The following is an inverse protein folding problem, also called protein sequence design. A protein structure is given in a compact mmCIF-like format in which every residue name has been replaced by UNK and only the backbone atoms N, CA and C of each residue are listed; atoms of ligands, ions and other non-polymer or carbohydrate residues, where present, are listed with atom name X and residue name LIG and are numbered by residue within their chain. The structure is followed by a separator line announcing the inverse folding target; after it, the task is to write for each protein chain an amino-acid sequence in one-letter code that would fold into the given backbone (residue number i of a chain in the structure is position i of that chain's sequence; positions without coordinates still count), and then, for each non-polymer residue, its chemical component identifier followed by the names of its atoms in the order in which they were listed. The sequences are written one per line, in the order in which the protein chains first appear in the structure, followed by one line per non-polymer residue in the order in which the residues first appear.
data_IF_945482511911
#
_entry.id   IF_945482511911
#
_cell.length_a   1.000
_cell.length_b   1.000
_cell.length_c   1.000
_cell.angle_alpha   90.00
_cell.angle_beta   90.00
_cell.angle_gamma   90.00
#
_symmetry.space_group_name_H-M   'P 1'
#
loop_
_entity.id
_entity.type
_entity.pdbx_description
1 polymer ?
#
# COMPACT_ATOMS: atom_id res chain seq x y z
N UNK A 1 15.21 -9.11 29.23
CA UNK A 1 14.09 -8.19 28.36
C UNK A 1 13.59 -8.70 27.92
N UNK A 2 12.66 -7.84 26.94
CA UNK A 2 11.76 -8.96 25.63
C UNK A 2 12.80 -8.36 24.58
N UNK A 3 13.12 -9.14 23.62
CA UNK A 3 13.41 -8.86 22.36
C UNK A 3 12.71 -8.21 21.35
N UNK A 4 12.69 -7.03 21.07
CA UNK A 4 11.74 -6.65 19.68
C UNK A 4 11.80 -6.80 18.77
N UNK A 5 11.01 -7.76 18.28
CA UNK A 5 10.64 -7.98 17.16
C UNK A 5 10.83 -7.03 15.81
N UNK A 6 11.63 -7.25 14.96
CA UNK A 6 11.74 -6.13 14.06
C UNK A 6 10.88 -6.73 13.10
N UNK A 7 9.77 -5.38 12.40
CA UNK A 7 9.20 -6.28 11.07
C UNK A 7 9.43 -4.97 9.85
N UNK A 8 9.59 -5.79 8.69
CA UNK A 8 9.65 -5.38 7.76
C UNK A 8 8.14 -4.96 6.85
N UNK A 9 7.78 -3.64 6.82
CA UNK A 9 6.83 -3.27 5.56
C UNK A 9 7.07 -2.59 4.84
N UNK A 10 6.67 -3.10 3.21
CA UNK A 10 7.27 -3.25 2.02
C UNK A 10 5.93 -1.75 1.64
N UNK A 11 6.10 -0.36 1.87
CA UNK A 11 5.25 0.30 0.63
C UNK A 11 5.17 0.53 -0.67
N UNK A 12 4.29 0.99 -1.44
CA UNK A 12 4.40 0.71 -2.88
C UNK A 12 3.68 2.35 -3.12
N UNK A 13 4.01 3.72 -3.76
CA UNK A 13 3.82 4.32 -4.19
C UNK A 13 3.16 4.66 -5.68
N UNK A 14 1.64 4.93 -5.41
CA UNK A 14 1.32 5.28 -6.82
C UNK A 14 0.90 6.50 -7.27
N UNK A 15 0.65 7.01 -8.55
CA UNK A 15 -0.17 8.41 -9.08
C UNK A 15 1.03 8.72 -9.95
N UNK A 16 0.31 9.42 -11.00
CA UNK A 16 0.38 10.23 -12.32
C UNK A 16 1.73 10.61 -12.36
N UNK A 17 2.38 10.31 -13.36
CA UNK A 17 3.75 11.43 -13.67
C UNK A 17 3.84 12.90 -13.31
N UNK A 18 4.82 13.24 -12.66
CA UNK A 18 5.19 14.46 -12.20
C UNK A 18 4.62 14.74 -10.80
N UNK A 19 3.84 14.32 -10.59
CA UNK A 19 2.66 14.59 -8.99
C UNK A 19 3.44 14.64 -7.61
N UNK A 20 5.10 14.34 -8.05
CA UNK A 20 5.88 14.61 -6.70
C UNK A 20 6.27 13.27 -5.93
N UNK A 21 5.55 12.22 -6.28
CA UNK A 21 6.35 11.07 -5.49
C UNK A 21 7.58 10.78 -5.16
N UNK A 22 8.60 10.89 -5.82
CA UNK A 22 9.69 11.05 -5.83
C UNK A 22 10.26 11.86 -4.69
N UNK A 23 9.82 13.13 -4.50
CA UNK A 23 10.11 14.30 -4.22
C UNK A 23 9.39 14.18 -2.66
N UNK A 24 8.17 13.29 -2.34
CA UNK A 24 7.91 13.16 -1.23
C UNK A 24 8.47 12.12 -0.09
N UNK A 25 8.89 10.80 -0.99
CA UNK A 25 9.68 9.33 -0.84
C UNK A 25 11.23 10.08 -0.23
N UNK A 26 11.84 10.91 -1.14
CA UNK A 26 12.91 11.89 -0.48
C UNK A 26 12.90 12.60 0.14
N UNK A 27 12.10 13.32 0.50
CA UNK A 27 11.41 14.28 2.09
C UNK A 27 11.57 13.18 2.57
N UNK A 28 10.68 11.87 2.81
CA UNK A 28 10.40 11.15 3.69
C UNK A 28 12.17 10.62 4.45
N UNK A 29 12.60 10.20 3.18
CA UNK A 29 14.25 9.24 3.80
C UNK A 29 15.14 9.77 3.90
N UNK A 30 15.37 10.84 3.52
CA UNK A 30 16.53 12.07 3.23
C UNK A 30 16.16 13.22 3.82
N UNK A 31 14.79 13.57 4.56
CA UNK A 31 14.76 15.25 4.45
C UNK A 31 15.33 16.03 3.58
N UNK A 32 15.11 15.31 2.23
CA UNK A 32 15.36 16.25 1.21
C UNK A 32 14.80 17.00 0.22
N UNK A 33 14.43 18.08 -0.28
CA UNK A 33 14.08 18.31 -1.73
C UNK A 33 14.76 18.92 -2.30
N UNK A 34 14.86 18.36 -3.41
CA UNK A 34 15.22 19.19 -4.44
C UNK A 34 14.38 19.99 -5.41
N UNK A 35 15.18 21.25 -5.46
CA UNK A 35 14.44 22.15 -6.73
C UNK A 35 15.00 21.93 -8.38
N UNK A 36 15.77 21.27 -8.49
CA UNK A 36 16.36 20.17 -9.30
C UNK A 36 15.45 19.67 -9.98
N UNK A 37 14.51 20.16 -10.54
CA UNK A 37 12.79 19.57 -11.17
C UNK A 37 13.39 19.46 -12.36
N UNK A 38 13.93 17.88 -12.60
CA UNK A 38 14.12 17.44 -13.73
C UNK A 38 12.70 17.13 -14.08
N UNK A 39 11.82 18.39 -14.56
CA UNK A 39 10.77 18.46 -15.30
C UNK A 39 10.35 17.34 -16.73
N UNK A 40 9.33 16.40 -16.42
CA UNK A 40 8.40 16.72 -17.24
C UNK A 40 7.38 17.99 -17.23
N UNK A 41 8.34 18.75 -17.89
CA UNK A 41 7.00 20.35 -17.90
C UNK A 41 6.07 20.48 -17.13
N UNK A 42 6.10 21.13 -16.00
CA UNK A 42 4.45 21.93 -15.44
C UNK A 42 4.17 21.50 -14.52
N UNK A 43 4.33 22.06 -13.27
CA UNK A 43 3.40 21.96 -12.16
C UNK A 43 3.73 23.07 -10.74
N UNK A 44 3.42 24.18 -10.69
CA UNK A 44 3.26 25.51 -10.30
C UNK A 44 1.69 25.06 -10.26
N UNK A 45 1.05 24.93 -8.93
CA UNK A 45 -0.41 25.25 -8.50
C UNK A 45 -1.48 23.95 -9.22
N UNK A 46 -2.16 23.00 -8.48
CA UNK A 46 -3.17 21.64 -8.98
C UNK A 46 -4.43 22.47 -9.67
N UNK A 47 -3.91 23.59 -10.48
CA UNK A 47 -4.95 23.34 -11.89
C UNK A 47 -4.59 22.63 -13.30
N UNK A 48 -5.29 21.91 -13.33
CA UNK A 48 -5.12 21.00 -15.13
C UNK A 48 -5.99 22.08 -15.92
N UNK A 49 -5.49 22.27 -16.53
CA UNK A 49 -5.86 22.93 -17.76
C UNK A 49 -6.28 21.83 -19.03
N UNK A 50 -7.80 21.72 -19.44
CA UNK A 50 -8.12 20.36 -20.18
C UNK A 50 -8.97 20.95 -21.43
N UNK A 51 -8.34 20.82 -22.27
CA UNK A 51 -9.44 21.12 -23.56
C UNK A 51 -10.67 19.94 -23.90
N UNK A 52 -12.03 20.49 -23.50
CA UNK A 52 -13.25 20.12 -23.73
C UNK A 52 -14.23 21.17 -24.42
N UNK A 53 -14.21 20.22 -25.61
CA UNK A 53 -15.40 20.56 -26.95
C UNK A 53 -14.92 22.00 -27.82
N UNK A 54 -13.61 22.43 -27.53
CA UNK A 54 -12.84 23.51 -27.69
C UNK A 54 -12.56 24.59 -26.91
N UNK A 55 -12.87 24.35 -25.55
CA UNK A 55 -13.03 25.39 -24.24
C UNK A 55 -12.07 24.99 -23.36
N UNK A 56 -11.00 25.75 -23.00
CA UNK A 56 -10.10 25.65 -21.98
C UNK A 56 -10.46 25.51 -20.79
N UNK A 57 -10.39 24.74 -20.00
CA UNK A 57 -11.36 24.07 -18.70
C UNK A 57 -10.01 23.92 -17.58
N UNK A 58 -10.37 24.76 -16.77
CA UNK A 58 -9.42 24.70 -15.60
C UNK A 58 -10.32 23.78 -14.63
N UNK A 59 -9.73 22.47 -14.02
CA UNK A 59 -9.81 21.61 -13.23
C UNK A 59 -8.93 21.44 -11.76
N UNK A 60 -10.12 21.53 -10.80
CA UNK A 60 -9.96 21.47 -9.73
C UNK A 60 -10.47 20.35 -8.84
N UNK A 61 -9.50 19.49 -7.86
CA UNK A 61 -10.07 19.02 -6.86
C UNK A 61 -10.12 20.07 -5.67
N UNK A 62 -10.84 19.65 -5.43
CA UNK A 62 -11.22 20.60 -3.39
C UNK A 62 -10.66 19.59 -2.64
N UNK A 63 -9.94 20.00 -1.42
CA UNK A 63 -10.19 18.92 -0.35
C UNK A 63 -10.92 17.79 0.04
N UNK A 64 -12.22 18.94 0.14
CA UNK A 64 -13.54 17.92 0.92
C UNK A 64 -14.51 16.82 -0.54
N UNK A 65 -14.10 16.88 -1.71
CA UNK A 65 -13.80 16.00 -3.09
C UNK A 65 -13.52 14.91 -2.40
N UNK A 66 -11.78 15.03 -2.47
CA UNK A 66 -10.68 14.47 -2.35
C UNK A 66 -11.11 13.42 -1.15
N UNK A 67 -11.50 13.65 0.41
CA UNK A 67 -12.18 13.52 1.56
C UNK A 67 -13.24 12.32 0.98
N UNK A 68 -14.04 12.79 0.67
CA UNK A 68 -15.38 12.23 0.44
C UNK A 68 -14.94 10.89 -0.30
N UNK A 69 -14.22 11.34 -1.64
CA UNK A 69 -13.90 10.32 -1.93
C UNK A 69 -13.37 9.03 -1.26
N UNK A 70 -12.17 9.56 -0.45
CA UNK A 70 -11.23 8.41 0.00
C UNK A 70 -12.06 7.88 1.56
N UNK A 71 -13.35 8.55 2.13
CA UNK A 71 -14.15 7.90 3.14
C UNK A 71 -14.91 6.60 2.13
N UNK A 72 -15.50 7.16 0.82
CA UNK A 72 -16.53 5.77 0.11
C UNK A 72 -15.34 4.96 -0.34
N UNK A 73 -14.38 5.07 -0.47
CA UNK A 73 -13.41 4.54 -0.54
C UNK A 73 -12.66 3.60 0.36
N UNK A 74 -13.63 2.89 1.25
CA UNK A 74 -13.28 2.11 2.41
C UNK A 74 -12.52 2.64 3.27
N UNK A 75 -12.78 4.74 3.68
CA UNK A 75 -12.30 4.71 5.03
C UNK A 75 -10.94 5.02 4.96
N UNK A 76 -10.07 5.22 3.49
CA UNK A 76 -8.53 5.13 3.11
C UNK A 76 -8.24 6.79 4.26
N UNK A 77 -6.91 6.84 4.49
CA UNK A 77 -6.56 8.13 5.42
C UNK A 77 -6.28 8.71 4.36
N UNK A 78 -6.73 10.41 4.89
CA UNK A 78 -5.96 11.24 3.34
C UNK A 78 -5.38 12.41 4.02
N UNK A 79 -4.02 12.63 3.56
CA UNK A 79 -3.53 13.55 4.17
C UNK A 79 -2.91 14.87 3.04
N UNK A 80 -2.95 16.01 3.01
CA UNK A 80 -2.66 17.56 2.36
C UNK A 80 -0.70 17.42 2.54
N UNK A 81 -0.38 16.93 1.69
CA UNK A 81 1.78 17.01 2.23
C UNK A 81 2.05 17.48 0.98
N UNK A 82 3.01 18.51 1.67
CA UNK A 82 4.39 19.64 1.31
C UNK A 82 5.64 18.65 1.22
N UNK A 83 6.00 17.94 0.08
CA UNK A 83 7.44 17.75 0.07
C UNK A 83 9.16 19.06 0.22
N UNK A 84 7.96 19.75 -0.13
CA UNK A 84 8.92 21.07 -0.04
C UNK A 84 9.06 21.98 1.27
N UNK A 85 7.80 22.01 2.09
CA UNK A 85 8.11 22.32 3.72
C UNK A 85 7.84 21.68 4.52
N UNK A 86 8.63 20.23 3.80
CA UNK A 86 7.70 18.99 5.10
C UNK A 86 6.68 18.79 6.04
N UNK A 87 5.44 19.09 5.10
CA UNK A 87 4.39 19.43 6.09
C UNK A 87 3.74 18.34 5.40
N UNK A 88 2.63 17.01 6.83
CA UNK A 88 2.12 15.96 6.87
C UNK A 88 3.46 15.03 6.06
N UNK A 89 4.31 14.78 5.87
CA UNK A 89 5.08 13.83 5.23
C UNK A 89 4.92 12.51 6.10
N UNK A 90 5.89 12.75 7.81
CA UNK A 90 6.02 11.79 8.58
C UNK A 90 4.30 11.44 8.92
N UNK A 91 3.53 11.84 8.90
CA UNK A 91 2.26 11.32 9.75
C UNK A 91 1.33 10.88 8.44
N UNK A 92 1.99 10.99 7.43
CA UNK A 92 1.20 10.38 6.61
C UNK A 92 1.97 8.62 6.21
N UNK A 93 3.30 8.86 6.23
CA UNK A 93 4.10 7.28 6.41
C UNK A 93 4.16 6.41 7.66
N UNK A 94 3.43 7.66 9.17
CA UNK A 94 2.86 7.01 10.02
C UNK A 94 2.25 5.95 10.22
N UNK A 95 1.06 6.78 9.62
CA UNK A 95 0.12 6.15 9.88
C UNK A 95 -0.25 4.92 9.00
N UNK A 96 0.72 5.13 7.56
CA UNK A 96 0.28 3.81 6.93
C UNK A 96 0.96 2.38 7.77
N UNK A 97 2.48 3.04 8.65
CA UNK A 97 2.75 1.67 9.08
C UNK A 97 2.01 1.22 10.50
N UNK A 98 1.42 2.39 11.15
CA UNK A 98 0.16 2.02 12.16
C UNK A 98 -0.75 1.50 11.73
N UNK A 99 -1.39 1.02 10.63
CA UNK A 99 -2.17 0.66 9.73
C UNK A 99 -2.13 -0.87 9.11
N UNK A 100 -0.77 -0.79 8.78
CA UNK A 100 -0.42 -2.31 8.03
C UNK A 100 -0.07 -2.91 9.74
N UNK A 101 0.60 -2.63 10.43
CA UNK A 101 0.62 -3.23 11.93
C UNK A 101 -0.23 -3.92 12.99
N UNK A 102 -1.64 -2.95 12.71
CA UNK A 102 -3.18 -3.67 12.92
C UNK A 102 -3.78 -4.43 12.65
N UNK A 103 -3.06 -5.09 11.20
CA UNK A 103 -3.60 -5.77 10.14
C UNK A 103 -3.16 -7.00 10.31
N UNK A 104 -1.68 -6.97 10.63
CA UNK A 104 -0.51 -8.14 11.01
C UNK A 104 -1.49 -8.74 12.67
N UNK A 105 -2.12 -8.84 12.75
CA UNK A 105 -2.81 -9.44 13.74
C UNK A 105 -3.86 -10.13 13.56
N UNK A 106 -4.67 -9.92 12.31
CA UNK A 106 -5.90 -10.96 11.82
C UNK A 106 -5.52 -12.08 10.87
N UNK A 107 -3.99 -12.04 10.47
CA UNK A 107 -4.13 -13.30 9.82
C UNK A 107 -3.55 -14.05 10.51
N UNK A 108 -4.19 -15.19 10.96
CA UNK A 108 -4.09 -16.27 11.25
C UNK A 108 -3.06 -17.12 10.27
N UNK A 109 -2.27 -17.79 10.52
CA UNK A 109 -1.83 -18.75 9.93
C UNK A 109 -2.78 -19.45 9.80
N UNK A 110 -2.49 -19.90 8.54
CA UNK A 110 -3.29 -20.53 8.13
C UNK A 110 -2.05 -22.30 7.92
N UNK A 111 -2.45 -23.08 8.94
CA UNK A 111 -1.73 -24.12 9.02
C UNK A 111 -2.23 -25.15 8.40
N UNK A 112 -1.30 -25.62 7.46
CA UNK A 112 -1.58 -26.49 6.12
C UNK A 112 -1.78 -27.89 7.04
N UNK A 113 -2.41 -28.76 7.32
CA UNK A 113 -2.26 -30.33 7.32
C UNK A 113 -1.12 -30.96 7.23
N UNK A 114 0.02 -31.21 7.70
CA UNK A 114 1.16 -31.66 7.25
C UNK A 114 0.86 -33.28 6.79
N UNK A 115 -0.23 -33.47 6.54
CA UNK A 115 -0.25 -35.20 5.59
C UNK A 115 -1.82 -35.35 5.53
N UNK A 116 -2.56 -34.89 4.18
CA UNK A 116 -3.67 -36.12 3.84
C UNK A 116 -3.67 -37.53 4.07
N UNK A 117 -4.28 -38.00 4.95
CA UNK A 117 -3.60 -40.00 5.41
C UNK A 117 -4.96 -40.42 4.34
N UNK A 118 -4.83 -40.59 3.12
CA UNK A 118 -5.69 -40.93 2.30
C UNK A 118 -5.86 -42.19 2.87
N UNK A 119 -6.92 -42.56 3.48
CA UNK A 119 -8.01 -44.39 3.74
C UNK A 119 -7.33 -45.22 2.50
N UNK A 120 -6.64 -45.68 2.96
CA UNK A 120 -6.20 -46.93 1.53
C UNK A 120 -7.61 -48.31 2.33
N UNK A 121 -8.95 -47.91 1.88
CA UNK A 121 -9.87 -49.21 1.96
C UNK A 121 -10.08 -49.89 1.00
N UNK A 122 -8.54 -51.42 1.44
CA UNK A 122 -8.21 -52.06 0.70
C UNK A 122 -9.34 -53.08 1.99
N UNK A 123 -10.18 -53.58 1.36
CA UNK A 123 -11.14 -55.29 2.21
C UNK A 123 -10.34 -56.37 2.97
N UNK A 124 -9.80 -56.79 4.32
CA UNK A 124 -9.40 -57.44 4.35
C UNK A 124 -9.45 -58.94 4.05
N UNK A 125 -9.09 -59.51 2.94
CA UNK A 125 -9.42 -60.54 2.60
C UNK A 125 -8.18 -61.28 3.33
N UNK A 126 -8.73 -62.44 4.47
CA UNK A 126 -8.50 -63.25 5.29
C UNK A 126 -8.01 -64.76 4.50
N UNK A 127 -6.96 -65.90 4.83
CA UNK A 127 -6.41 -67.09 4.72
C UNK A 127 -5.84 -67.49 3.35
N UNK A 128 -4.66 -67.35 3.75
CA UNK A 128 -4.44 -68.93 3.44
C UNK A 128 -2.81 -69.58 3.56
N UNK A 129 -2.32 -69.94 3.98
CA UNK A 129 -0.56 -70.40 4.50
C UNK A 129 -0.06 -70.79 2.76
N UNK A 130 1.57 -70.82 3.11
CA UNK A 130 2.16 -72.19 2.99
C UNK A 130 3.50 -71.90 3.33
N UNK A 131 4.27 -72.99 3.57
CA UNK A 131 5.21 -73.07 4.22
C UNK A 131 6.32 -74.27 3.28
N UNK A 132 7.53 -73.61 2.69
CA UNK A 132 8.76 -74.35 2.47
C UNK A 132 9.70 -73.53 1.95
#
# INVERSE_FOLDING_TARGET
MASRKKVLLKVIILGDSGVGKTSLMNQYVNNKFSNQYKATIGADFLTKEVMVDDRLVTMQVTTKRAQAWCQSKNNIPYFETSAKEAINVDQAFQTIARNALKQESEVEPYDFPDQIKLRDDRPASSSDGCNC
#
